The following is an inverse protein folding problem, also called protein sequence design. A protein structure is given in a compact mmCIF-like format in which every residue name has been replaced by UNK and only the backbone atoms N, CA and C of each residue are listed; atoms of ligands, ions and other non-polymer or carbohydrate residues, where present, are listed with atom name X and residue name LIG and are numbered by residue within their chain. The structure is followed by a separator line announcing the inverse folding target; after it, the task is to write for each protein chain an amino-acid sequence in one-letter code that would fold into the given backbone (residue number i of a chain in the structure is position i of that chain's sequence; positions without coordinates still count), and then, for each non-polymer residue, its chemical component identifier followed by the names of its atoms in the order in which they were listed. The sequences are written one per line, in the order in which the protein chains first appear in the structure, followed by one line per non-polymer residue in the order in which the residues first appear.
data_IF_462711646698
#
_entry.id   IF_462711646698
#
_cell.length_a   1.000
_cell.length_b   1.000
_cell.length_c   1.000
_cell.angle_alpha   90.00
_cell.angle_beta   90.00
_cell.angle_gamma   90.00
#
_symmetry.space_group_name_H-M   'P 1'
#
loop_
_entity.id
_entity.type
_entity.pdbx_description
1 polymer ?
#
# COMPACT_ATOMS: atom_id res chain seq x y z
N UNK A 1 -22.73 -12.51 -18.86
CA UNK A 1 -22.61 -12.71 -20.37
C UNK A 1 -21.17 -12.79 -20.55
N UNK A 2 -21.02 -14.11 -21.30
CA UNK A 2 -19.33 -14.02 -22.02
C UNK A 2 -19.13 -12.90 -23.22
N UNK A 3 -18.02 -12.23 -22.72
CA UNK A 3 -17.37 -11.84 -23.87
C UNK A 3 -17.20 -12.23 -25.02
N UNK A 4 -17.34 -12.31 -26.23
CA UNK A 4 -17.30 -12.38 -27.40
C UNK A 4 -15.80 -11.82 -27.88
N UNK A 5 -14.40 -12.42 -27.78
CA UNK A 5 -13.25 -12.41 -28.73
C UNK A 5 -14.13 -12.04 -30.03
N UNK A 6 -13.13 -11.15 -30.42
CA UNK A 6 -13.75 -11.10 -31.75
C UNK A 6 -12.71 -11.94 -32.62
N UNK A 7 -12.50 -12.13 -33.86
CA UNK A 7 -11.41 -13.18 -34.27
C UNK A 7 -10.81 -12.21 -34.94
N UNK A 8 -9.33 -11.98 -35.32
CA UNK A 8 -8.55 -11.46 -36.83
C UNK A 8 -9.13 -11.46 -37.97
N UNK A 9 -9.34 -10.91 -38.53
CA UNK A 9 -9.09 -10.54 -40.11
C UNK A 9 -8.07 -10.64 -40.61
N UNK A 10 -7.70 -12.18 -41.29
CA UNK A 10 -6.66 -12.51 -41.84
C UNK A 10 -6.43 -11.55 -42.93
N UNK A 11 -4.65 -10.74 -42.81
CA UNK A 11 -4.28 -9.82 -43.71
C UNK A 11 -2.67 -10.91 -43.74
N UNK A 12 -2.64 -11.11 -44.86
CA UNK A 12 -0.60 -11.66 -45.09
C UNK A 12 0.34 -10.77 -45.13
N UNK A 13 0.86 -10.60 -44.05
CA UNK A 13 2.57 -9.57 -44.02
C UNK A 13 2.90 -10.39 -43.05
N UNK A 14 4.05 -10.32 -43.13
CA UNK A 14 5.53 -11.40 -42.11
C UNK A 14 5.77 -10.62 -40.80
N UNK A 15 5.58 -11.20 -39.58
CA UNK A 15 5.67 -10.65 -38.45
C UNK A 15 7.21 -9.73 -38.19
N UNK A 16 6.95 -8.63 -37.94
CA UNK A 16 7.87 -7.39 -37.15
C UNK A 16 7.94 -7.43 -35.95
N UNK A 17 8.80 -7.99 -35.29
CA UNK A 17 8.94 -7.72 -33.89
C UNK A 17 8.81 -6.90 -32.60
N UNK A 18 7.86 -5.90 -33.03
CA UNK A 18 7.53 -5.03 -32.31
C UNK A 18 5.92 -4.90 -31.66
N UNK A 19 5.63 -4.90 -30.47
CA UNK A 19 4.48 -4.85 -29.25
C UNK A 19 4.00 -4.62 -29.89
N UNK A 20 2.54 -5.59 -30.01
CA UNK A 20 1.28 -5.87 -30.54
C UNK A 20 0.43 -4.85 -29.71
N UNK A 21 0.02 -3.93 -29.56
CA UNK A 21 -0.94 -2.99 -29.62
C UNK A 21 -2.39 -3.39 -29.53
N UNK A 22 -2.77 -4.00 -28.26
CA UNK A 22 -4.02 -5.10 -28.57
C UNK A 22 -4.71 -3.39 -27.63
N UNK A 23 -5.73 -3.48 -28.77
CA UNK A 23 -6.87 -2.52 -28.68
C UNK A 23 -7.99 -3.08 -28.08
N UNK A 24 -8.51 -2.99 -26.93
CA UNK A 24 -9.40 -3.24 -26.59
C UNK A 24 -10.80 -2.52 -26.55
N UNK A 25 -11.53 -2.94 -27.05
CA UNK A 25 -13.05 -2.46 -27.56
C UNK A 25 -13.98 -2.90 -26.65
N UNK A 26 -14.35 -1.77 -25.84
CA UNK A 26 -16.02 -2.70 -25.26
C UNK A 26 -16.73 -1.74 -25.93
N UNK A 27 -18.13 -2.35 -25.84
CA UNK A 27 -19.61 -2.06 -26.33
C UNK A 27 -20.34 -2.12 -25.34
N UNK A 28 -20.56 -1.18 -24.91
CA UNK A 28 -22.25 -1.24 -23.44
C UNK A 28 -23.10 -0.81 -24.46
N UNK A 29 -24.37 -1.39 -24.49
CA UNK A 29 -25.76 -1.09 -24.59
C UNK A 29 -26.35 -0.25 -23.76
N UNK A 30 -26.94 0.77 -24.66
CA UNK A 30 -27.87 1.70 -23.55
C UNK A 30 -29.11 1.02 -23.21
N UNK A 31 -29.98 2.03 -22.32
CA UNK A 31 -31.06 1.29 -21.89
C UNK A 31 -31.47 0.23 -21.36
N UNK A 32 -30.31 -0.25 -20.23
CA UNK A 32 -29.83 -1.35 -19.62
C UNK A 32 -30.81 -1.41 -18.06
N UNK A 33 -31.35 -2.69 -18.11
CA UNK A 33 -32.08 -2.68 -16.78
C UNK A 33 -31.08 -3.40 -15.43
N UNK A 34 -30.47 -2.97 -14.53
CA UNK A 34 -29.60 -3.19 -13.59
C UNK A 34 -30.21 -4.26 -12.60
N UNK A 35 -30.17 -5.02 -12.51
CA UNK A 35 -30.93 -6.10 -11.30
C UNK A 35 -29.87 -6.27 -10.09
N UNK A 36 -30.32 -6.69 -8.86
CA UNK A 36 -29.35 -7.32 -7.77
C UNK A 36 -29.79 -8.32 -8.12
N UNK A 37 -28.19 -9.10 -7.91
CA UNK A 37 -28.11 -10.65 -8.44
C UNK A 37 -28.59 -11.12 -6.62
N UNK A 38 -29.31 -12.22 -6.90
CA UNK A 38 -30.08 -12.93 -5.54
C UNK A 38 -28.72 -13.31 -5.01
N UNK A 39 -28.51 -12.96 -3.69
CA UNK A 39 -27.26 -14.01 -2.57
C UNK A 39 -26.44 -12.87 -3.04
N UNK A 40 -26.15 -12.01 -3.70
CA UNK A 40 -24.83 -11.34 -3.84
C UNK A 40 -24.30 -11.08 -1.96
N UNK A 41 -22.85 -11.12 -1.87
CA UNK A 41 -22.41 -10.53 -1.05
C UNK A 41 -21.16 -10.01 -1.08
N UNK A 42 -20.59 -8.56 -1.17
CA UNK A 42 -19.47 -8.16 -1.44
C UNK A 42 -18.72 -8.32 -0.35
N UNK A 43 -17.27 -8.92 -1.34
CA UNK A 43 -16.04 -9.07 -0.90
C UNK A 43 -15.61 -7.86 0.34
N UNK A 44 -14.66 -8.66 0.80
CA UNK A 44 -13.83 -7.31 2.14
C UNK A 44 -12.83 -6.95 1.03
N UNK A 45 -12.59 -5.77 1.08
CA UNK A 45 -11.79 -4.45 0.89
C UNK A 45 -9.73 -5.13 1.19
N UNK A 46 -9.30 -6.03 -0.23
CA UNK A 46 -7.83 -6.04 0.17
C UNK A 46 -7.16 -4.20 0.05
N UNK A 47 -7.49 -3.60 -0.57
CA UNK A 47 -6.86 -2.25 -0.69
C UNK A 47 -6.63 -1.53 1.30
N UNK A 48 -7.84 -1.56 1.53
CA UNK A 48 -7.87 -1.39 2.94
C UNK A 48 -7.12 -2.08 3.94
N UNK A 49 -7.67 -3.77 3.83
CA UNK A 49 -7.16 -4.79 4.77
C UNK A 49 -5.00 -4.42 4.57
N UNK A 50 -4.73 -4.13 3.67
CA UNK A 50 -3.18 -4.11 3.45
C UNK A 50 -2.82 -3.13 4.36
N UNK A 51 -3.18 -2.01 4.66
CA UNK A 51 -3.04 -1.30 6.34
C UNK A 51 -2.59 -2.11 7.49
N UNK A 52 -3.64 -3.09 8.08
CA UNK A 52 -3.95 -3.45 8.91
C UNK A 52 -2.84 -4.98 8.53
N UNK A 53 -2.94 -5.60 7.84
CA UNK A 53 -1.71 -6.47 7.44
C UNK A 53 -0.31 -6.01 7.58
N UNK A 54 0.13 -5.07 6.88
CA UNK A 54 1.17 -4.47 7.49
C UNK A 54 1.56 -3.60 8.97
N UNK A 55 0.28 -3.19 9.49
CA UNK A 55 1.21 -2.98 10.81
C UNK A 55 1.06 -4.45 11.73
N UNK A 56 0.53 -5.31 11.61
CA UNK A 56 0.76 -6.80 12.12
C UNK A 56 2.07 -6.79 11.54
N UNK A 57 2.90 -7.31 10.79
CA UNK A 57 3.98 -7.20 10.41
C UNK A 57 4.95 -6.49 10.70
N UNK A 58 3.98 -5.07 11.29
CA UNK A 58 5.59 -4.53 12.10
C UNK A 58 5.26 -4.59 13.52
N UNK A 59 4.84 -5.63 13.91
CA UNK A 59 4.88 -5.58 15.20
C UNK A 59 3.41 -5.65 16.26
N UNK A 60 2.34 -5.42 15.24
CA UNK A 60 1.12 -5.46 15.63
C UNK A 60 0.49 -7.14 16.10
N UNK A 61 -0.61 -7.62 16.49
CA UNK A 61 -1.08 -8.85 16.44
C UNK A 61 -2.67 -8.66 15.74
N UNK A 62 -2.77 -9.16 14.53
CA UNK A 62 -3.95 -8.55 12.94
C UNK A 62 -4.17 -9.85 12.98
N UNK A 63 -6.15 -9.97 13.38
CA UNK A 63 -6.31 -10.72 12.48
C UNK A 63 -7.73 -10.01 11.42
N UNK A 64 -7.55 -10.00 10.09
CA UNK A 64 -8.19 -9.54 8.75
C UNK A 64 -9.57 -10.66 8.84
N UNK A 65 -10.82 -10.43 8.36
CA UNK A 65 -11.48 -11.06 8.30
C UNK A 65 -12.15 -10.91 7.13
N UNK A 66 -13.36 -11.61 6.12
CA UNK A 66 -14.02 -11.25 5.24
C UNK A 66 -13.26 -11.17 4.26
N UNK A 67 -11.45 -11.73 3.80
CA UNK A 67 -11.43 -11.29 2.74
C UNK A 67 -10.96 -12.77 2.23
N UNK A 68 -11.43 -12.76 0.88
CA UNK A 68 -12.00 -13.85 -0.24
C UNK A 68 -10.85 -13.91 -0.94
N UNK A 69 -10.29 -15.48 -0.08
CA UNK A 69 -8.45 -15.75 -1.27
C UNK A 69 -8.75 -15.65 -2.58
N UNK A 70 -9.94 -16.18 -3.16
CA UNK A 70 -9.91 -16.10 -4.75
C UNK A 70 -10.78 -14.58 -5.33
N UNK A 71 -10.20 -13.63 -4.50
CA UNK A 71 -10.62 -12.34 -4.91
C UNK A 71 -9.71 -12.27 -6.79
N UNK A 72 -10.37 -11.32 -6.84
CA UNK A 72 -9.80 -11.00 -8.05
C UNK A 72 -9.16 -9.71 -7.85
N UNK A 73 -9.22 -9.09 -6.58
CA UNK A 73 -9.07 -7.41 -6.29
C UNK A 73 -6.94 -8.19 -6.16
N UNK A 74 -6.66 -7.18 -7.06
CA UNK A 74 -5.20 -7.10 -7.18
C UNK A 74 -4.00 -6.88 -6.18
N UNK A 75 -4.82 -6.41 -5.19
CA UNK A 75 -4.38 -5.80 -3.60
C UNK A 75 -4.11 -6.89 -2.69
N UNK A 76 -4.79 -8.09 -3.21
CA UNK A 76 -4.09 -9.26 -2.36
C UNK A 76 -2.86 -9.77 -2.41
N UNK A 77 -2.30 -9.76 -3.41
CA UNK A 77 -0.56 -9.64 -3.15
C UNK A 77 -0.03 -8.86 -1.88
N UNK A 78 -0.59 -7.89 -1.46
CA UNK A 78 0.19 -7.65 0.06
C UNK A 78 0.43 -9.01 0.85
N UNK A 79 -0.20 -10.27 0.24
CA UNK A 79 -0.16 -11.17 1.08
C UNK A 79 1.17 -12.00 1.07
N UNK A 80 1.15 -11.75 -0.91
CA UNK A 80 2.41 -12.76 -1.30
C UNK A 80 4.21 -11.54 -0.98
N UNK A 81 3.25 -10.32 -0.80
CA UNK A 81 4.70 -9.40 -0.66
C UNK A 81 5.45 -9.83 0.82
N UNK A 82 4.51 -9.50 1.43
CA UNK A 82 5.01 -9.49 3.16
C UNK A 82 5.23 -10.85 3.33
N UNK A 83 4.87 -11.96 2.76
CA UNK A 83 5.68 -13.67 3.20
C UNK A 83 7.04 -13.15 2.06
N UNK A 84 6.91 -13.09 1.21
CA UNK A 84 8.87 -12.83 0.54
C UNK A 84 9.26 -12.00 1.53
N UNK A 85 9.16 -10.77 2.18
CA UNK A 85 9.46 -10.39 3.48
C UNK A 85 9.89 -10.99 4.47
N UNK A 86 9.43 -12.46 4.77
CA UNK A 86 9.58 -12.98 6.24
C UNK A 86 8.48 -13.38 7.32
N UNK A 87 7.63 -12.09 6.61
CA UNK A 87 6.49 -12.40 7.48
C UNK A 87 6.03 -13.50 7.88
N UNK A 88 5.01 -13.90 8.91
CA UNK A 88 4.41 -15.09 8.92
C UNK A 88 2.89 -14.62 8.83
N UNK A 89 1.68 -15.30 8.08
CA UNK A 89 0.72 -15.30 7.61
C UNK A 89 0.17 -16.19 7.81
N UNK A 90 -0.99 -16.68 9.17
CA UNK A 90 -1.47 -17.65 8.81
C UNK A 90 -3.17 -17.37 8.57
N UNK A 91 -3.47 -18.41 7.48
CA UNK A 91 -4.98 -18.58 6.46
C UNK A 91 -5.85 -19.16 7.07
N UNK A 92 -7.28 -19.20 7.41
CA UNK A 92 -8.24 -19.67 7.70
C UNK A 92 -9.42 -19.12 6.96
N UNK A 93 -10.06 -19.85 5.92
CA UNK A 93 -10.99 -19.48 5.00
C UNK A 93 -11.25 -17.85 4.70
N UNK A 94 -11.69 -16.99 4.99
CA UNK A 94 -11.50 -15.56 4.76
C UNK A 94 -10.95 -14.73 5.20
N UNK A 95 -10.01 -15.52 6.50
CA UNK A 95 -9.25 -14.88 7.57
C UNK A 95 -7.81 -14.85 7.61
N UNK A 96 -7.17 -14.04 7.86
CA UNK A 96 -5.31 -13.59 7.62
C UNK A 96 -5.09 -13.33 9.14
N UNK A 97 -4.16 -13.55 9.59
CA UNK A 97 -3.92 -13.79 11.17
C UNK A 97 -2.40 -13.20 10.79
N UNK A 98 -1.93 -11.79 11.10
CA UNK A 98 -0.62 -11.98 10.99
C UNK A 98 0.13 -11.16 12.36
N UNK A 99 1.68 -11.77 13.06
CA UNK A 99 1.36 -10.94 14.40
C UNK A 99 3.16 -10.66 14.06
N UNK A 100 3.59 -9.82 14.32
CA UNK A 100 4.94 -9.32 14.47
C UNK A 100 5.91 -10.17 15.42
N UNK A 101 6.28 -10.86 15.03
CA UNK A 101 6.89 -11.83 15.68
C UNK A 101 8.51 -11.20 15.87
N UNK A 102 8.71 -10.45 16.23
CA UNK A 102 9.85 -9.86 15.98
C UNK A 102 11.45 -10.40 15.76
N UNK A 103 10.76 -11.20 14.45
CA UNK A 103 11.97 -10.87 12.78
C UNK A 103 11.80 -10.58 12.61
N UNK A 104 12.94 -9.29 11.84
CA UNK A 104 13.07 -8.51 11.23
C UNK A 104 12.79 -8.75 9.56
N UNK A 105 11.42 -8.11 9.12
CA UNK A 105 11.09 -8.40 7.46
C UNK A 105 12.57 -8.36 6.56
N UNK A 106 12.89 -9.16 5.30
CA UNK A 106 13.99 -8.64 4.51
C UNK A 106 13.75 -7.29 3.57
N UNK A 107 14.85 -6.76 2.56
CA UNK A 107 14.73 -6.28 1.59
C UNK A 107 14.06 -7.26 0.69
N UNK A 108 13.40 -6.81 -0.08
CA UNK A 108 12.54 -7.52 -1.45
C UNK A 108 12.25 -6.15 -2.59
N UNK A 109 12.43 -6.80 -3.93
CA UNK A 109 11.83 -5.39 -4.73
C UNK A 109 10.95 -6.34 -5.46
N UNK A 110 10.04 -5.29 -5.61
CA UNK A 110 8.70 -5.61 -5.95
C UNK A 110 8.20 -4.42 -7.43
N UNK A 111 7.58 -5.39 -8.31
CA UNK A 111 6.92 -4.29 -9.68
C UNK A 111 5.55 -4.16 -8.86
N UNK A 112 5.00 -3.02 -8.90
CA UNK A 112 4.10 -2.23 -8.41
C UNK A 112 2.77 -2.62 -9.83
N UNK A 113 3.07 -2.70 -10.42
CA UNK A 113 2.27 -2.38 -12.55
C UNK A 113 1.37 -3.10 -11.89
N UNK A 114 0.28 -4.15 -11.18
CA UNK A 114 -0.56 -4.64 -11.02
C UNK A 114 -1.20 -4.16 -9.71
N UNK A 115 -0.74 -3.11 -9.20
CA UNK A 115 -1.56 -2.95 -7.41
C UNK A 115 -0.80 -2.09 -6.78
N UNK A 116 -0.57 -0.71 -7.86
CA UNK A 116 -0.06 -0.15 -7.69
C UNK A 116 -0.72 1.01 -6.02
N UNK A 117 -1.48 0.79 -5.98
CA UNK A 117 -2.58 1.21 -4.49
C UNK A 117 -1.79 0.65 -3.21
N UNK A 118 -1.32 -0.29 -3.52
CA UNK A 118 -0.48 -0.62 -1.98
C UNK A 118 0.88 -0.09 -2.08
N UNK A 119 1.48 0.98 -2.70
CA UNK A 119 2.78 1.13 -2.88
C UNK A 119 2.81 2.33 -1.44
N UNK A 120 2.01 2.71 -1.59
CA UNK A 120 2.30 3.86 -0.23
C UNK A 120 2.54 2.63 1.37
N UNK A 121 1.69 1.85 1.84
CA UNK A 121 1.65 0.96 2.75
C UNK A 121 3.17 -0.22 2.61
N UNK A 122 3.30 -0.48 1.52
CA UNK A 122 4.43 -1.66 0.99
C UNK A 122 5.51 -0.60 1.25
N UNK A 123 5.74 1.03 1.35
CA UNK A 123 7.01 1.62 1.43
C UNK A 123 7.19 1.23 3.17
N UNK A 124 5.81 1.55 3.80
CA UNK A 124 6.10 1.56 5.16
C UNK A 124 6.83 0.23 6.00
N UNK A 125 5.93 -0.76 5.44
CA UNK A 125 6.38 -2.21 5.78
C UNK A 125 7.89 -2.40 5.32
N UNK A 126 8.64 -2.13 4.04
CA UNK A 126 9.91 -1.87 3.81
C UNK A 126 10.83 -0.83 4.55
N UNK A 127 10.27 -0.14 5.31
CA UNK A 127 11.05 0.63 6.87
C UNK A 127 11.52 -0.45 7.59
N UNK A 128 10.43 -1.12 7.80
CA UNK A 128 10.79 -2.20 9.01
C UNK A 128 12.22 -3.46 8.23
N UNK A 129 12.15 -3.38 7.27
CA UNK A 129 13.06 -4.94 6.15
C UNK A 129 14.81 -4.47 7.32
N UNK A 130 15.38 -5.59 6.80
CA UNK A 130 16.61 -5.42 6.68
C UNK A 130 17.27 -5.58 4.87
N UNK A 131 18.51 -4.52 4.97
CA UNK A 131 18.78 -4.36 3.57
C UNK A 131 18.16 -3.26 2.54
N UNK A 132 18.24 -3.70 1.53
CA UNK A 132 17.31 -2.57 0.01
C UNK A 132 16.43 -3.15 0.18
N UNK A 133 15.50 -1.99 0.19
CA UNK A 133 14.15 -2.41 -0.93
C UNK A 133 13.92 -1.96 -2.09
N UNK A 134 13.20 -2.43 -2.93
CA UNK A 134 13.04 -1.53 -4.45
C UNK A 134 11.42 -1.85 -5.00
N UNK A 135 10.63 -0.44 -5.04
CA UNK A 135 9.56 -0.48 -5.74
C UNK A 135 9.70 0.31 -7.18
N UNK A 136 9.52 -0.85 -8.20
CA UNK A 136 9.00 -0.36 -9.68
C UNK A 136 7.91 -0.90 -10.17
N UNK A 137 8.01 -0.12 -11.95
CA UNK A 137 6.61 0.17 -12.83
C UNK A 137 5.13 0.77 -11.62
N UNK A 138 5.55 2.03 -11.09
CA UNK A 138 4.91 2.57 -10.46
C UNK A 138 4.70 3.85 -11.02
N UNK A 139 5.22 4.24 -12.28
CA UNK A 139 4.96 5.67 -12.18
C UNK A 139 3.23 6.33 -12.40
N UNK A 140 2.40 5.13 -12.77
CA UNK A 140 0.74 5.67 -12.66
C UNK A 140 0.77 6.24 -11.57
N UNK A 141 1.86 5.99 -10.07
CA UNK A 141 1.29 7.17 -9.10
C UNK A 141 1.58 8.10 -9.39
N UNK A 142 2.37 9.29 -9.83
CA UNK A 142 2.05 10.25 -10.27
C UNK A 142 1.46 11.07 -10.87
N UNK A 143 0.26 10.37 -11.11
CA UNK A 143 -1.01 11.14 -11.72
C UNK A 143 -2.08 10.26 -10.76
N UNK A 144 -2.53 10.04 -9.33
CA UNK A 144 -3.32 9.59 -8.68
C UNK A 144 -3.67 10.97 -7.95
N UNK A 145 -4.26 10.98 -6.60
CA UNK A 145 -4.99 11.66 -6.05
C UNK A 145 -4.02 12.58 -5.13
N UNK A 146 -2.61 12.41 -5.55
CA UNK A 146 -1.19 13.28 -5.23
C UNK A 146 -0.01 12.70 -6.33
N UNK A 147 0.60 13.22 -6.18
CA UNK A 147 2.01 12.06 -6.67
C UNK A 147 2.94 11.35 -5.42
N UNK A 148 2.14 10.31 -5.76
CA UNK A 148 2.04 9.59 -4.40
C UNK A 148 3.93 8.52 -4.27
N UNK A 149 4.44 9.16 -5.41
CA UNK A 149 5.93 8.53 -5.51
C UNK A 149 6.43 9.69 -4.37
N UNK A 150 6.36 11.08 -4.68
CA UNK A 150 6.88 12.24 -4.37
C UNK A 150 5.93 12.13 -2.60
N UNK A 151 5.41 12.36 -2.09
CA UNK A 151 4.59 12.05 -1.05
C UNK A 151 5.11 11.06 -0.49
N UNK A 152 5.06 9.89 -0.53
CA UNK A 152 5.77 8.46 0.51
C UNK A 152 6.63 8.91 0.26
N UNK A 153 7.84 9.97 -0.43
CA UNK A 153 9.10 9.79 0.33
C UNK A 153 9.39 10.98 1.23
N UNK A 154 8.40 11.99 0.88
CA UNK A 154 8.64 13.08 1.84
C UNK A 154 8.49 12.55 3.21
N UNK A 155 7.18 11.88 3.45
CA UNK A 155 6.63 11.22 4.70
C UNK A 155 7.54 10.42 5.24
N UNK A 156 8.12 9.64 4.46
CA UNK A 156 9.22 9.16 5.31
C UNK A 156 10.62 8.84 5.14
N UNK A 157 11.04 10.34 4.45
CA UNK A 157 12.26 10.84 5.11
C UNK A 157 12.16 12.20 6.18
N UNK A 158 10.58 12.46 6.34
CA UNK A 158 10.23 13.16 7.56
C UNK A 158 10.81 12.42 9.04
N UNK A 159 10.05 11.10 8.73
CA UNK A 159 9.85 10.02 9.72
C UNK A 159 11.31 9.04 9.74
N UNK A 160 12.31 9.72 9.23
CA UNK A 160 14.13 9.30 9.18
C UNK A 160 14.36 7.92 8.56
N UNK A 161 13.72 7.72 7.16
CA UNK A 161 13.67 6.42 6.63
C UNK A 161 14.73 6.94 5.47
N UNK A 162 15.82 6.43 4.79
CA UNK A 162 16.67 6.99 3.67
C UNK A 162 16.10 6.05 2.28
N UNK A 163 15.37 7.05 1.92
CA UNK A 163 14.46 7.05 0.60
C UNK A 163 14.45 8.00 -0.29
N UNK A 164 14.35 7.33 -1.11
CA UNK A 164 14.97 7.80 -2.76
C UNK A 164 13.85 7.59 -3.91
N UNK A 165 13.17 8.80 -4.77
CA UNK A 165 12.44 8.57 -5.82
C UNK A 165 13.30 7.65 -6.88
N UNK A 166 12.82 6.70 -7.49
CA UNK A 166 13.63 7.16 -9.02
C UNK A 166 11.82 7.19 -10.10
N UNK A 167 12.13 7.18 -11.31
CA UNK A 167 11.74 7.61 -12.50
C UNK A 167 10.53 6.99 -12.59
N UNK A 168 10.33 5.61 -12.20
CA UNK A 168 8.66 5.01 -11.83
C UNK A 168 8.74 4.32 -10.17
N UNK A 169 9.44 4.64 -9.28
CA UNK A 169 9.32 3.84 -8.09
C UNK A 169 10.23 4.42 -6.80
N UNK A 170 10.59 3.91 -6.13
CA UNK A 170 10.80 3.74 -4.68
C UNK A 170 12.21 2.87 -4.30
N UNK A 171 13.12 3.78 -3.66
CA UNK A 171 14.43 2.92 -3.35
C UNK A 171 14.53 3.33 -1.90
N UNK A 172 14.29 1.79 -1.00
CA UNK A 172 14.51 2.07 0.69
C UNK A 172 15.78 1.77 1.33
N UNK A 173 16.43 2.38 1.55
CA UNK A 173 17.95 1.28 1.96
C UNK A 173 18.24 1.63 3.49
N UNK A 174 18.13 1.12 4.22
CA UNK A 174 18.42 0.12 5.80
C UNK A 174 19.98 0.47 6.23
N UNK A 175 20.89 0.34 4.69
CA UNK A 175 22.32 -0.09 5.23
C UNK A 175 22.68 1.78 5.15
N UNK A 176 22.53 2.56 5.04
CA UNK A 176 23.16 3.77 5.27
C UNK A 176 22.01 4.28 6.34
N UNK A 177 22.74 4.27 7.76
CA UNK A 177 22.12 5.34 9.00
C UNK A 177 22.67 6.50 8.24
N UNK A 178 21.57 7.24 7.41
CA UNK A 178 21.85 8.40 7.15
C UNK A 178 21.83 9.89 8.49
N UNK A 179 23.25 10.05 8.19
CA UNK A 179 23.28 11.35 9.20
C UNK A 179 22.24 12.33 9.06
N UNK A 180 20.90 11.98 9.58
CA UNK A 180 19.80 12.83 9.38
C UNK A 180 20.47 14.52 9.32
N UNK A 181 20.27 15.55 8.48
CA UNK A 181 20.72 16.73 8.62
C UNK A 181 20.17 17.62 9.95
N UNK A 182 21.02 18.20 10.38
CA UNK A 182 20.58 18.56 11.75
C UNK A 182 19.10 19.20 11.97
N UNK A 183 17.94 18.24 12.55
CA UNK A 183 16.47 18.30 13.30
C UNK A 183 15.92 17.54 14.31
N UNK A 184 14.96 17.53 14.43
CA UNK A 184 14.31 16.32 15.79
C UNK A 184 14.91 14.85 15.52
N UNK A 185 14.93 14.86 14.11
CA UNK A 185 15.03 13.22 13.71
C UNK A 185 16.43 12.65 14.07
N UNK A 186 17.39 13.85 14.33
CA UNK A 186 19.13 13.44 14.86
C UNK A 186 19.30 12.07 15.75
N UNK A 187 18.06 11.42 16.31
CA UNK A 187 18.48 10.58 17.38
C UNK A 187 17.86 9.40 17.23
N UNK A 188 17.16 9.47 16.17
CA UNK A 188 16.37 7.73 16.19
C UNK A 188 16.94 6.45 16.16
N UNK A 189 17.57 5.66 17.28
CA UNK A 189 17.80 4.51 17.30
C UNK A 189 17.40 3.41 15.83
N UNK A 190 18.04 3.11 15.27
CA UNK A 190 17.66 1.70 14.17
C UNK A 190 17.50 0.73 15.10
N UNK A 191 15.97 0.26 14.97
CA UNK A 191 15.05 -0.12 14.05
C UNK A 191 14.04 1.36 13.86
N UNK A 192 13.95 1.79 14.34
CA UNK A 192 12.66 3.10 14.61
C UNK A 192 12.39 3.73 13.73
N UNK A 193 11.09 4.51 13.66
CA UNK A 193 10.93 5.71 12.50
C UNK A 193 10.57 6.72 13.86
N UNK A 194 10.90 7.91 13.51
CA UNK A 194 10.97 9.34 14.46
C UNK A 194 9.70 9.77 14.22
N UNK A 195 9.21 10.67 15.34
CA UNK A 195 8.10 11.57 15.54
C UNK A 195 8.17 12.70 14.29
N UNK A 196 7.37 13.14 13.78
CA UNK A 196 7.41 14.05 13.03
C UNK A 196 5.45 14.60 12.76
N UNK A 197 5.80 16.24 11.86
CA UNK A 197 5.04 16.52 11.19
C UNK A 197 4.77 16.01 9.84
N UNK A 198 3.90 15.40 9.00
CA UNK A 198 3.94 14.71 7.97
C UNK A 198 2.37 15.26 7.23
N UNK A 199 2.61 15.60 5.79
CA UNK A 199 0.95 16.15 5.12
C UNK A 199 0.61 14.80 4.61
N UNK A 200 -0.46 14.41 4.47
CA UNK A 200 -1.40 13.51 3.68
C UNK A 200 -1.29 13.58 2.09
N UNK A 201 -1.47 15.47 1.95
CA UNK A 201 -1.92 16.45 0.82
C UNK A 201 -3.26 15.29 0.33
N UNK A 202 -3.70 15.69 0.95
CA UNK A 202 -5.27 14.83 1.37
C UNK A 202 -5.56 13.86 0.04
N UNK A 203 -4.57 12.78 0.75
CA UNK A 203 -4.63 11.77 -0.57
C UNK A 203 -4.75 10.28 0.95
N UNK A 204 -5.55 9.96 1.14
CA UNK A 204 -6.42 9.14 1.98
C UNK A 204 -5.46 8.07 2.36
N UNK A 205 -4.71 7.22 1.18
CA UNK A 205 -3.45 6.19 1.36
C UNK A 205 -2.28 6.96 1.83
N UNK A 206 -2.09 7.81 1.52
CA UNK A 206 -0.94 8.93 2.19
C UNK A 206 -1.20 8.64 3.98
N UNK A 207 -2.40 9.57 3.98
CA UNK A 207 -2.84 9.35 5.60
C UNK A 207 -3.34 8.34 6.54
N UNK A 208 -3.58 6.93 5.63
CA UNK A 208 -3.51 5.75 6.22
C UNK A 208 -2.23 5.15 6.47
N UNK A 209 -1.16 5.20 5.33
CA UNK A 209 0.35 4.94 5.61
C UNK A 209 0.82 5.39 6.47
N UNK A 210 1.23 6.52 6.84
CA UNK A 210 1.39 7.41 8.03
C UNK A 210 0.87 6.75 9.37
N UNK A 211 -0.40 6.87 9.39
CA UNK A 211 -0.71 6.03 10.61
C UNK A 211 -0.16 4.95 11.08
N UNK A 212 -0.06 4.18 9.94
CA UNK A 212 0.56 2.83 10.47
C UNK A 212 1.89 2.99 10.55
N UNK A 213 2.78 4.10 10.02
CA UNK A 213 4.25 3.90 10.27
C UNK A 213 4.37 4.69 11.58
N UNK A 214 3.28 5.37 12.00
CA UNK A 214 3.54 5.78 13.67
C UNK A 214 3.34 4.61 14.61
N UNK A 215 3.13 3.55 14.04
CA UNK A 215 3.26 2.08 14.86
C UNK A 215 4.53 1.46 15.41
N UNK A 216 6.06 2.10 14.16
CA UNK A 216 6.97 1.88 14.83
C UNK A 216 7.75 3.37 14.84
N UNK A 217 6.75 4.33 15.09
CA UNK A 217 7.67 5.60 15.50
C UNK A 217 8.24 5.96 16.68
N UNK A 218 9.72 6.36 17.41
CA UNK A 218 9.45 6.48 18.56
C UNK A 218 9.05 7.91 19.09
N UNK A 219 8.26 8.69 18.58
CA UNK A 219 7.59 9.99 19.19
C UNK A 219 6.19 10.09 18.11
N UNK A 220 5.65 10.98 18.62
CA UNK A 220 4.25 10.95 17.72
C UNK A 220 4.40 11.86 16.48
N UNK A 221 3.55 11.00 15.75
CA UNK A 221 3.06 11.64 14.28
C UNK A 221 2.51 12.43 14.37
N UNK A 222 2.30 13.70 13.48
CA UNK A 222 1.12 14.34 13.04
C UNK A 222 0.69 14.56 11.99
N UNK A 223 -0.47 14.04 11.68
CA UNK A 223 -0.63 13.91 10.45
C UNK A 223 -1.23 15.16 9.84
N UNK A 224 -1.42 16.09 9.35
CA UNK A 224 -2.29 17.00 8.19
C UNK A 224 -2.89 16.48 6.72
N UNK A 225 -4.48 16.95 7.08
CA UNK A 225 -5.61 16.79 5.89
C UNK A 225 -5.89 15.04 6.28
N UNK A 226 -5.72 14.71 7.84
CA UNK A 226 -5.78 13.55 8.38
C UNK A 226 -7.63 13.16 7.73
N UNK A 227 -7.81 13.99 7.72
CA UNK A 227 -9.65 13.66 7.24
C UNK A 227 -10.14 12.83 6.01
N UNK A 228 -8.54 12.60 4.86
CA UNK A 228 -8.82 12.40 3.59
C UNK A 228 -9.20 10.87 3.38
N UNK A 229 -8.84 10.30 4.87
CA UNK A 229 -8.94 8.76 5.39
C UNK A 229 -11.17 8.59 5.22
N UNK A 230 -11.49 9.87 5.08
CA UNK A 230 -13.24 9.54 4.84
C UNK A 230 -13.61 9.18 3.28
N UNK A 231 -12.83 9.76 2.70
CA UNK A 231 -12.51 9.35 0.76
C UNK A 231 -12.68 7.62 0.82
N UNK A 232 -12.24 7.05 1.05
CA UNK A 232 -12.23 5.24 1.28
C UNK A 232 -12.50 4.31 2.32
N UNK A 233 -12.23 5.32 3.54
CA UNK A 233 -12.08 4.22 5.05
C UNK A 233 -12.34 5.56 6.37
N UNK A 234 -13.94 5.52 5.92
CA UNK A 234 -14.39 7.03 6.99
C UNK A 234 -13.99 6.92 8.73
N UNK A 235 -14.19 5.61 9.20
CA UNK A 235 -13.81 4.46 10.08
C UNK A 235 -12.34 4.29 10.36
N UNK A 236 -11.77 4.95 9.56
CA UNK A 236 -10.25 3.93 9.88
C UNK A 236 -9.51 4.13 11.29
N UNK A 237 -9.53 5.94 11.62
CA UNK A 237 -9.15 6.51 12.59
C UNK A 237 -9.66 5.65 14.08
N UNK A 238 -10.91 5.08 14.10
CA UNK A 238 -11.98 4.58 14.80
C UNK A 238 -11.62 3.25 15.10
N UNK A 239 -11.32 2.49 14.09
CA UNK A 239 -10.54 1.08 14.10
C UNK A 239 -9.32 1.38 14.62
N UNK A 240 -8.13 2.33 14.10
CA UNK A 240 -7.06 2.66 14.59
C UNK A 240 -6.90 2.09 16.34
N UNK A 241 -7.86 2.88 16.65
CA UNK A 241 -8.06 3.40 18.08
C UNK A 241 -8.40 1.91 18.91
N UNK A 242 -9.69 1.56 18.21
CA UNK A 242 -10.16 -0.04 18.63
C UNK A 242 -9.09 -1.23 18.94
N UNK A 243 -7.89 -1.19 17.76
CA UNK A 243 -6.93 -2.13 18.20
C UNK A 243 -5.64 -1.30 18.56
N UNK A 244 -5.59 -0.15 19.76
CA UNK A 244 -4.77 -0.17 20.57
C UNK A 244 -4.18 1.10 19.99
N UNK A 245 -4.09 1.75 18.96
CA UNK A 245 -3.33 3.02 18.34
C UNK A 245 -3.83 3.98 19.34
N UNK A 246 -3.10 4.73 19.48
CA UNK A 246 -3.56 6.12 20.13
C UNK A 246 -3.98 7.77 19.12
N UNK A 247 -5.06 8.92 19.68
CA UNK A 247 -5.09 9.14 19.08
C UNK A 247 -5.26 10.84 19.46
N UNK A 248 -5.19 11.29 19.20
CA UNK A 248 -5.19 12.78 19.43
C UNK A 248 -5.59 13.86 18.00
N UNK A 249 -7.06 14.53 18.54
CA UNK A 249 -7.72 15.81 17.42
C UNK A 249 -6.32 16.79 17.79
N UNK A 250 -5.84 17.31 17.19
CA UNK A 250 -5.02 18.54 16.97
C UNK A 250 -5.87 19.81 16.42
N UNK A 251 -7.01 20.51 17.34
CA UNK A 251 -7.39 21.68 16.56
C UNK A 251 -6.63 22.77 15.93
N UNK A 252 -6.40 23.06 15.30
CA UNK A 252 -5.57 24.79 14.60
C UNK A 252 -6.32 25.70 15.65
#
# INVERSE_FOLDING_TARGET
QKCKEAAPSESSDTPDSSSENYLIRYEIPGNQIYREPAGLKVEGDWSNAAFWLVAGALGGDITCTGLDPDSTQRDKEIITVLEKMGAKIERKNTSYHIAGNGVPLHGETVSAAQFPDLVPVMAVAMTGASGTSTITDAQRLRIKESDRLATVCDFLTILGTDIRQTKDGLVIDKNNARTVPSGPAAHCPAPSLCGGTVSSHNDHRIAMAAAVASCRADGPVIITDAEAVKKSYPDFFTDFTKLGGKIEILED
#
